data_IF_032003663178
#
_entry.id   IF_032003663178
#
_cell.length_a   1.000
_cell.length_b   1.000
_cell.length_c   1.000
_cell.angle_alpha   90.00
_cell.angle_beta   90.00
_cell.angle_gamma   90.00
#
_symmetry.space_group_name_H-M   'P 1'
#
loop_
_entity.id
_entity.type
_entity.pdbx_description
1 polymer ?
#
# COMPACT_ATOMS: atom_id res chain seq x y z
N UNK A 1 -5.76 -17.62 10.39
CA UNK A 1 -4.40 -17.54 8.90
C UNK A 1 -5.41 -15.90 8.13
N UNK A 2 -4.86 -15.08 8.49
CA UNK A 2 -5.44 -13.86 7.55
C UNK A 2 -5.38 -13.98 5.77
N UNK A 3 -5.73 -14.36 5.28
CA UNK A 3 -5.31 -14.47 3.53
C UNK A 3 -6.06 -12.80 3.25
N UNK A 4 -5.36 -12.20 2.70
CA UNK A 4 -5.68 -11.11 1.92
C UNK A 4 -6.56 -11.55 0.71
N UNK A 5 -7.99 -11.42 -0.07
CA UNK A 5 -8.35 -11.50 -1.20
C UNK A 5 -7.24 -10.42 -2.30
N UNK A 6 -6.69 -11.16 -2.90
CA UNK A 6 -5.82 -10.22 -4.25
C UNK A 6 -6.99 -10.64 -5.27
N UNK A 7 -7.19 -8.83 -5.95
CA UNK A 7 -7.79 -9.33 -7.55
C UNK A 7 -6.95 -9.80 -8.44
N UNK A 8 -8.18 -10.32 -9.46
CA UNK A 8 -7.45 -11.29 -10.23
C UNK A 8 -6.46 -10.58 -11.33
N UNK A 9 -5.91 -9.55 -11.95
CA UNK A 9 -4.49 -8.68 -11.86
C UNK A 9 -4.10 -8.65 -11.00
N UNK A 10 -3.48 -8.86 -10.06
CA UNK A 10 -2.50 -9.25 -8.89
C UNK A 10 -1.94 -7.73 -8.64
N UNK A 11 -3.00 -6.78 -9.09
CA UNK A 11 -3.09 -4.95 -8.50
C UNK A 11 -2.93 -4.85 -7.12
N UNK A 12 -4.18 -5.40 -6.65
CA UNK A 12 -4.41 -4.74 -5.70
C UNK A 12 -4.94 -5.70 -4.59
N UNK A 13 -5.59 -5.46 -3.59
CA UNK A 13 -5.71 -6.69 -2.25
C UNK A 13 -6.34 -5.70 -1.45
N UNK A 14 -7.68 -6.59 -0.76
CA UNK A 14 -8.73 -6.22 -0.55
C UNK A 14 -8.44 -6.02 1.22
N UNK A 15 -9.10 -5.34 2.08
CA UNK A 15 -8.76 -5.02 3.40
C UNK A 15 -9.89 -4.40 3.87
N UNK A 16 -11.08 -4.58 4.79
CA UNK A 16 -12.33 -4.10 4.99
C UNK A 16 -13.23 -3.47 3.59
N UNK A 17 -13.13 -3.97 2.21
CA UNK A 17 -14.14 -3.79 1.39
C UNK A 17 -13.15 -2.75 0.74
N UNK A 18 -11.66 -2.32 1.09
CA UNK A 18 -11.25 -1.06 0.32
C UNK A 18 -10.11 -1.94 -0.05
N UNK A 19 -9.47 -1.02 -1.61
CA UNK A 19 -8.63 -1.67 -2.39
C UNK A 19 -7.28 -1.03 -1.98
N UNK A 20 -6.15 -2.12 -1.69
CA UNK A 20 -4.54 -1.19 -1.45
C UNK A 20 -4.19 -1.77 -2.86
N UNK A 21 -3.20 -0.62 -3.86
CA UNK A 21 -2.04 -1.52 -4.09
C UNK A 21 -1.01 -2.01 -3.54
N UNK A 22 -0.90 -2.69 -4.69
CA UNK A 22 0.37 -3.84 -4.37
C UNK A 22 1.89 -3.14 -4.59
N UNK A 23 3.38 -3.65 -4.13
CA UNK A 23 3.87 -3.10 -4.06
C UNK A 23 4.96 -3.53 -5.69
N UNK A 24 5.38 -2.97 -6.29
CA UNK A 24 5.68 -3.16 -7.78
C UNK A 24 6.45 -4.33 -7.66
N UNK A 25 5.92 -5.54 -8.56
CA UNK A 25 6.44 -6.43 -8.97
C UNK A 25 8.07 -6.61 -9.44
N UNK A 26 8.76 -5.64 -10.54
CA UNK A 26 9.34 -5.51 -10.98
C UNK A 26 11.16 -4.82 -9.95
N UNK A 27 10.54 -4.98 -8.39
CA UNK A 27 11.60 -4.76 -7.97
C UNK A 27 12.32 -6.09 -7.09
N UNK A 28 13.42 -6.38 -7.44
CA UNK A 28 14.08 -7.33 -7.22
C UNK A 28 13.79 -7.75 -5.13
N UNK A 29 13.91 -8.88 -4.39
CA UNK A 29 14.04 -8.83 -3.43
C UNK A 29 14.74 -8.34 -2.52
N UNK A 30 16.14 -8.30 -2.79
CA UNK A 30 16.91 -7.27 -1.96
C UNK A 30 16.19 -5.92 -2.38
N UNK A 31 16.00 -5.51 -3.07
CA UNK A 31 15.05 -4.11 -2.74
C UNK A 31 14.06 -3.79 -2.33
N UNK A 32 13.34 -4.84 -2.71
CA UNK A 32 12.13 -4.73 -1.61
C UNK A 32 12.36 -4.63 -0.23
N UNK A 33 13.10 -5.80 -0.27
CA UNK A 33 13.50 -5.61 1.75
C UNK A 33 14.22 -4.63 2.19
N UNK A 34 15.17 -4.04 1.30
CA UNK A 34 15.68 -2.34 2.03
C UNK A 34 14.23 -1.55 2.22
N UNK A 35 13.56 -1.43 1.15
CA UNK A 35 12.44 -0.41 0.92
C UNK A 35 11.25 -0.90 2.10
N UNK A 36 11.43 -1.96 2.30
CA UNK A 36 9.80 -2.31 3.39
C UNK A 36 10.84 -2.10 4.92
N UNK A 37 12.07 -2.29 5.28
CA UNK A 37 12.90 -1.94 5.92
C UNK A 37 12.76 -0.52 6.60
N UNK A 38 13.07 -0.01 5.60
CA UNK A 38 12.81 2.04 5.57
C UNK A 38 11.91 2.01 6.30
N UNK A 39 10.37 1.66 5.38
CA UNK A 39 9.20 1.88 5.95
C UNK A 39 8.97 1.50 7.47
N UNK A 40 9.55 0.21 7.74
CA UNK A 40 9.24 0.22 9.10
C UNK A 40 9.55 1.11 10.11
N UNK A 41 10.90 1.50 9.74
CA UNK A 41 11.60 2.03 10.75
C UNK A 41 11.40 4.06 10.60
N UNK A 42 10.53 4.04 9.45
CA UNK A 42 10.07 5.51 9.27
C UNK A 42 8.98 5.08 10.02
N UNK A 43 8.00 3.99 10.20
CA UNK A 43 6.91 3.89 11.08
C UNK A 43 7.44 4.12 12.40
N UNK A 44 8.05 3.40 12.87
CA UNK A 44 8.25 3.39 14.32
C UNK A 44 8.91 4.92 14.52
N UNK A 45 9.89 5.85 13.97
CA UNK A 45 9.55 7.46 13.95
C UNK A 45 8.69 7.87 13.81
N UNK A 46 7.40 7.78 13.49
CA UNK A 46 6.00 7.81 13.69
C UNK A 46 5.31 8.31 15.01
N UNK A 47 5.34 6.46 15.13
CA UNK A 47 5.04 6.08 16.59
C UNK A 47 5.97 7.11 17.97
N UNK A 48 7.00 6.64 17.65
CA UNK A 48 7.98 8.26 18.53
C UNK A 48 7.44 9.60 18.98
N UNK A 49 7.45 10.02 17.91
CA UNK A 49 7.20 11.24 17.66
C UNK A 49 5.88 11.42 18.04
N UNK A 50 4.91 10.73 17.95
CA UNK A 50 3.38 10.55 18.14
C UNK A 50 3.56 10.70 19.71
N UNK A 51 4.07 9.80 20.01
CA UNK A 51 4.26 9.64 21.96
C UNK A 51 4.94 11.19 22.50
N UNK A 52 5.85 11.41 21.67
CA UNK A 52 6.86 12.42 22.38
C UNK A 52 6.13 13.78 22.49
N UNK A 53 5.27 13.59 21.13
CA UNK A 53 4.48 15.10 20.93
C UNK A 53 5.04 15.82 20.04
N UNK A 54 6.07 15.72 19.07
CA UNK A 54 7.16 16.67 18.65
C UNK A 54 6.60 16.55 17.37
N UNK A 55 6.22 17.39 16.82
CA UNK A 55 5.63 17.76 15.39
C UNK A 55 6.11 17.85 14.46
N UNK A 56 7.79 18.56 14.68
CA UNK A 56 8.41 18.29 13.22
C UNK A 56 9.43 16.97 12.75
N UNK A 57 9.15 16.33 13.82
CA UNK A 57 9.38 14.94 13.92
C UNK A 57 8.50 13.75 13.25
N UNK A 58 7.07 14.49 13.94
CA UNK A 58 5.78 13.79 12.82
C UNK A 58 6.38 14.05 11.59
N UNK A 59 6.52 15.54 10.51
CA UNK A 59 6.02 15.62 9.79
C UNK A 59 7.71 14.93 8.82
N UNK A 60 8.90 14.98 9.65
CA UNK A 60 9.66 13.94 8.60
C UNK A 60 9.91 12.70 9.01
N UNK A 61 9.06 12.40 9.77
CA UNK A 61 9.02 11.08 9.56
C UNK A 61 7.86 10.09 8.50
N UNK A 62 6.75 10.88 8.96
CA UNK A 62 5.43 11.01 7.54
C UNK A 62 6.33 10.70 6.20
N UNK A 63 6.78 11.95 5.98
CA UNK A 63 7.72 12.34 4.43
C UNK A 63 8.22 10.98 4.33
N UNK A 64 8.86 10.38 5.58
CA UNK A 64 10.00 8.92 4.94
C UNK A 64 8.91 7.89 4.58
N UNK A 65 7.92 7.80 5.42
CA UNK A 65 7.36 6.74 5.30
C UNK A 65 6.46 6.96 3.51
N UNK A 66 6.01 7.88 3.12
CA UNK A 66 5.95 8.35 1.91
C UNK A 66 6.83 8.07 0.84
N UNK A 67 7.62 8.70 1.31
CA UNK A 67 8.77 8.21 0.03
C UNK A 67 9.11 6.70 0.03
N UNK A 68 9.59 5.75 1.04
CA UNK A 68 9.09 4.64 0.82
C UNK A 68 8.17 4.05 0.57
N UNK A 69 6.75 4.24 0.16
CA UNK A 69 5.72 3.38 0.08
C UNK A 69 5.82 3.97 -1.33
N UNK A 70 6.09 4.92 -2.31
CA UNK A 70 6.59 5.64 -3.35
C UNK A 70 7.54 4.92 -4.43
N UNK A 71 8.92 4.55 -3.68
CA UNK A 71 9.75 3.64 -4.11
C UNK A 71 9.23 2.52 -4.22
N UNK A 72 8.48 1.70 -3.20
CA UNK A 72 7.57 0.27 -3.36
C UNK A 72 6.42 0.43 -4.05
N UNK A 73 6.32 1.12 -4.93
CA UNK A 73 5.19 1.62 -5.89
C UNK A 73 3.73 1.29 -5.32
N UNK A 74 3.68 1.50 -3.90
CA UNK A 74 2.48 1.53 -3.20
C UNK A 74 1.82 2.72 -3.60
N UNK A 75 2.52 3.93 -3.76
CA UNK A 75 1.72 5.42 -3.94
C UNK A 75 2.31 5.83 -4.99
N UNK A 76 2.25 7.49 -5.11
CA UNK A 76 2.41 7.87 -6.37
C UNK A 76 1.75 7.47 -7.62
N UNK A 77 2.83 7.08 -9.25
CA UNK A 77 2.64 7.05 -10.28
C UNK A 77 2.57 5.24 -9.94
N UNK A 78 1.25 4.93 -11.02
CA UNK A 78 1.60 3.13 -10.74
C UNK A 78 2.46 2.68 -11.31
N UNK A 79 2.71 1.94 -11.74
CA UNK A 79 4.20 0.95 -11.72
C UNK A 79 3.90 -0.38 -12.84
N UNK A 80 2.08 -0.04 -13.65
CA UNK A 80 2.22 -1.14 -14.57
C UNK A 80 1.36 0.24 -15.90
N UNK A 81 1.83 -0.29 -17.04
CA UNK A 81 2.18 0.71 -17.97
C UNK A 81 0.86 0.47 -19.23
N UNK A 82 -0.08 -0.23 -18.97
CA UNK A 82 -1.37 -0.49 -20.07
C UNK A 82 -2.36 0.54 -19.87
N UNK A 83 -2.09 1.88 -18.84
CA UNK A 83 -3.39 2.86 -18.86
C UNK A 83 -4.17 2.69 -18.41
N UNK A 84 -4.03 1.52 -17.63
CA UNK A 84 -4.96 1.22 -16.47
C UNK A 84 -5.36 2.19 -15.60
N UNK A 85 -6.49 2.79 -14.80
CA UNK A 85 -6.32 3.66 -13.59
C UNK A 85 -6.14 3.07 -12.46
N UNK A 86 -5.55 3.92 -11.22
CA UNK A 86 -5.75 3.74 -10.00
C UNK A 86 -6.54 3.88 -9.37
N UNK A 87 -6.79 2.82 -8.89
CA UNK A 87 -8.20 2.59 -7.96
C UNK A 87 -7.86 2.16 -6.46
N UNK A 88 -6.37 2.68 -6.04
CA UNK A 88 -5.94 2.41 -4.68
C UNK A 88 -6.93 3.30 -3.84
N UNK A 89 -6.89 2.88 -2.82
CA UNK A 89 -8.09 3.52 -1.23
C UNK A 89 -9.48 3.08 -1.48
N UNK A 90 -10.04 2.84 -3.22
CA UNK A 90 -11.51 3.54 -3.70
C UNK A 90 -12.16 1.88 -3.19
N UNK A 91 -13.53 1.93 -2.74
CA UNK A 91 -14.31 0.90 -2.29
C UNK A 91 -14.12 -0.37 -3.28
N UNK A 92 -14.07 -1.54 -3.08
CA UNK A 92 -13.77 -2.67 -4.22
C UNK A 92 -15.27 -2.55 -4.98
N UNK A 93 -16.53 -2.02 -3.86
CA UNK A 93 -17.82 -2.09 -4.74
C UNK A 93 -18.35 -1.01 -5.95
N UNK A 94 -17.26 -0.04 -6.05
CA UNK A 94 -17.21 1.18 -6.75
C UNK A 94 -16.26 0.93 -7.78
N UNK A 95 -15.51 -0.15 -8.02
CA UNK A 95 -14.50 -0.31 -9.42
C UNK A 95 -15.07 -1.64 -10.07
N UNK A 96 -14.14 -1.71 -11.01
CA UNK A 96 -14.49 -2.60 -12.06
C UNK A 96 -14.61 -4.46 -11.07
N UNK A 97 -13.56 -3.98 -10.07
CA UNK A 97 -13.59 -5.66 -9.49
C UNK A 97 -14.88 -5.71 -8.64
N UNK A 98 -15.96 -4.67 -8.74
CA UNK A 98 -17.21 -5.23 -7.60
C UNK A 98 -18.12 -6.46 -7.88
N UNK A 99 -17.93 -7.31 -8.67
CA UNK A 99 -18.09 -8.83 -9.33
C UNK A 99 -17.56 -9.38 -8.44
N UNK A 100 -16.16 -9.31 -9.12
CA UNK A 100 -14.76 -9.95 -8.31
C UNK A 100 -15.14 -10.27 -6.90
N UNK A 101 -15.35 -9.01 -6.00
CA UNK A 101 -15.31 -8.58 -4.46
C UNK A 101 -16.67 -9.46 -3.91
N UNK A 102 -17.74 -9.55 -4.82
CA UNK A 102 -19.07 -10.09 -4.52
C UNK A 102 -19.17 -11.59 -4.42
N UNK A 103 -18.02 -11.95 -5.21
CA UNK A 103 -17.96 -13.41 -5.19
C UNK A 103 -17.35 -14.25 -4.54
N UNK A 104 -16.29 -13.12 -3.62
CA UNK A 104 -15.56 -13.92 -2.13
C UNK A 104 -16.27 -14.12 -1.44
N UNK A 105 -15.43 -15.53 -0.76
CA UNK A 105 -16.69 -15.61 0.93
C UNK A 105 -16.17 -14.97 1.70
N UNK A 106 -16.94 -15.10 2.74
CA UNK A 106 -17.46 -13.71 4.19
C UNK A 106 -15.54 -13.70 3.90
N UNK A 107 -15.48 -12.71 4.54
CA UNK A 107 -13.89 -12.45 5.08
C UNK A 107 -14.30 -12.54 6.83
#
# INVERSE_FOLDING_TARGET
CLMRHTTPDGRYFVVKGQLWRYSNPALSDDQRQQLVQMLMEARRAVKVAKATNHADQMRTARAEVDQAKRALGERGPVWWSDGSPDYNRHKAVNTPYAEWYRSLPEP
#
